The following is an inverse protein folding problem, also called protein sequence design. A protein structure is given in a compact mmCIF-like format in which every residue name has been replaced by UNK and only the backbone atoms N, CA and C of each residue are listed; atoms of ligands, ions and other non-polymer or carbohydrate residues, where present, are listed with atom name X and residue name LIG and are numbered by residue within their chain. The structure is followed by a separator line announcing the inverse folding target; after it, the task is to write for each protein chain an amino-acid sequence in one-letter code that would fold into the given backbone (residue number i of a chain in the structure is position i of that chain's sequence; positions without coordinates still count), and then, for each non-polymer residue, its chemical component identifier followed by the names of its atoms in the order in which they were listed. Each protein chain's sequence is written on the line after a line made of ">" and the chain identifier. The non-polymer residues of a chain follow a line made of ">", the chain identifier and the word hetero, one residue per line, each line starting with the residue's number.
data_IF_150837851349
#
_entry.id   IF_150837851349
#
_cell.length_a   1.000
_cell.length_b   1.000
_cell.length_c   1.000
_cell.angle_alpha   90.00
_cell.angle_beta   90.00
_cell.angle_gamma   90.00
#
_symmetry.space_group_name_H-M   'P 1'
#
loop_
_entity.id
_entity.type
_entity.pdbx_description
1 polymer ?
#
# COMPACT_ATOMS: atom_id res chain seq x y z
N UNK A 1 12.33 15.08 20.69
CA UNK A 1 11.92 13.65 19.99
C UNK A 1 10.08 14.21 19.66
N UNK A 2 10.30 14.47 18.30
CA UNK A 2 9.22 15.21 17.71
C UNK A 2 8.36 14.17 16.77
N UNK A 3 7.27 13.17 17.38
CA UNK A 3 6.18 12.43 17.17
C UNK A 3 5.22 13.36 16.64
N UNK A 4 5.78 13.80 15.33
CA UNK A 4 4.72 14.03 13.94
C UNK A 4 3.97 12.47 13.93
N UNK A 5 2.46 12.74 14.67
CA UNK A 5 1.77 11.73 14.35
C UNK A 5 0.69 11.93 13.01
N UNK A 6 1.36 12.31 11.38
CA UNK A 6 0.59 12.32 10.53
C UNK A 6 0.36 10.93 9.81
N UNK A 7 -0.89 10.24 10.30
CA UNK A 7 -1.55 8.92 10.36
C UNK A 7 -2.46 8.62 8.63
N UNK A 8 -2.33 7.74 8.52
CA UNK A 8 -2.90 7.39 6.92
C UNK A 8 -3.28 8.06 5.88
N UNK A 9 -4.11 9.36 6.06
CA UNK A 9 -4.93 9.81 4.86
C UNK A 9 -4.64 11.34 5.37
N UNK A 10 -4.14 11.64 6.27
CA UNK A 10 -3.40 13.11 6.68
C UNK A 10 -1.94 13.47 5.62
N UNK A 11 -1.97 14.71 5.70
CA UNK A 11 -1.16 15.28 4.43
C UNK A 11 0.57 15.34 5.41
N UNK A 12 1.34 14.42 5.55
CA UNK A 12 2.78 14.59 5.62
C UNK A 12 3.29 15.58 4.92
N UNK A 13 4.25 16.96 6.08
CA UNK A 13 4.62 17.73 5.61
C UNK A 13 5.80 17.33 4.48
N UNK A 14 5.26 17.99 2.83
CA UNK A 14 5.91 17.44 2.05
C UNK A 14 7.50 18.27 2.15
N UNK A 15 8.64 17.43 2.18
CA UNK A 15 9.81 18.34 2.08
C UNK A 15 10.74 17.97 3.28
N UNK A 16 10.65 17.04 4.18
CA UNK A 16 11.33 16.26 4.97
C UNK A 16 12.21 15.04 4.55
N UNK A 17 13.67 15.76 3.86
CA UNK A 17 15.11 14.66 3.41
C UNK A 17 14.72 13.12 4.06
N UNK A 18 14.11 12.13 3.48
CA UNK A 18 13.97 10.84 3.98
C UNK A 18 14.93 10.24 4.08
N UNK A 19 15.95 10.17 5.47
CA UNK A 19 16.47 9.25 5.61
C UNK A 19 16.52 7.79 5.29
N UNK A 20 16.70 7.16 4.64
CA UNK A 20 16.89 5.97 3.91
C UNK A 20 16.66 4.77 5.21
N UNK A 21 17.53 5.24 6.18
CA UNK A 21 17.98 3.95 7.24
C UNK A 21 16.26 3.72 8.26
N UNK A 22 15.85 5.42 8.46
CA UNK A 22 14.09 5.61 9.07
C UNK A 22 12.94 4.75 7.89
N UNK A 23 13.19 4.51 6.95
CA UNK A 23 12.56 3.86 6.21
C UNK A 23 12.77 2.63 6.17
N UNK A 24 13.76 1.67 6.18
CA UNK A 24 14.15 0.59 5.85
C UNK A 24 13.61 -0.28 7.66
N UNK A 25 13.64 0.20 8.65
CA UNK A 25 13.25 -0.27 9.72
C UNK A 25 11.82 -0.46 9.92
N UNK A 26 11.07 0.19 9.16
CA UNK A 26 9.53 0.28 8.94
C UNK A 26 9.06 -1.55 8.92
N UNK A 27 8.37 -2.04 9.90
CA UNK A 27 8.30 -3.32 9.85
C UNK A 27 7.66 -4.19 8.49
N UNK A 28 6.57 -3.42 7.83
CA UNK A 28 5.74 -3.83 6.25
C UNK A 28 7.03 -3.43 5.13
N UNK A 29 7.85 -2.64 5.15
CA UNK A 29 9.01 -2.46 4.09
C UNK A 29 9.98 -3.78 4.47
N UNK A 30 10.42 -4.01 6.03
CA UNK A 30 10.99 -4.89 6.08
C UNK A 30 10.32 -6.61 5.43
N UNK A 31 9.11 -6.58 5.44
CA UNK A 31 8.63 -7.77 4.83
C UNK A 31 8.27 -7.98 3.23
N UNK A 32 7.98 -6.31 2.84
CA UNK A 32 8.05 -6.30 1.34
C UNK A 32 9.50 -7.29 0.51
N UNK A 33 10.87 -6.40 1.46
CA UNK A 33 12.27 -6.69 0.96
C UNK A 33 12.11 -8.25 1.01
N UNK A 34 11.73 -8.95 2.02
CA UNK A 34 11.58 -10.58 2.58
C UNK A 34 11.09 -11.13 1.21
N UNK A 35 9.80 -10.80 0.75
CA UNK A 35 8.80 -11.07 0.04
C UNK A 35 9.90 -10.96 -1.57
N UNK A 36 10.64 -10.10 -1.69
CA UNK A 36 10.97 -10.06 -2.97
C UNK A 36 12.26 -10.51 -2.87
N UNK A 37 13.39 -10.87 -1.72
CA UNK A 37 14.47 -11.80 -1.38
C UNK A 37 14.07 -13.14 -1.92
N UNK A 38 13.03 -13.65 -1.18
CA UNK A 38 12.43 -14.86 -1.30
C UNK A 38 12.08 -15.55 -2.42
N UNK A 39 11.19 -14.68 -3.55
CA UNK A 39 11.32 -14.66 -5.07
C UNK A 39 11.78 -14.87 -5.70
N UNK A 40 13.41 -14.01 -5.57
CA UNK A 40 14.33 -14.41 -6.47
C UNK A 40 15.17 -15.75 -5.80
N UNK A 41 15.03 -15.74 -4.55
CA UNK A 41 16.00 -17.08 -4.44
C UNK A 41 14.85 -18.61 -4.89
N UNK A 42 13.61 -18.43 -4.58
CA UNK A 42 12.68 -19.50 -5.51
C UNK A 42 12.95 -19.43 -7.35
N UNK A 43 12.57 -18.30 -7.78
CA UNK A 43 13.26 -18.52 -9.38
C UNK A 43 14.53 -18.96 -9.78
N UNK A 44 15.42 -18.52 -8.88
CA UNK A 44 16.86 -18.36 -9.17
C UNK A 44 17.13 -20.28 -8.69
N UNK A 45 17.01 -20.62 -7.88
CA UNK A 45 17.38 -22.03 -7.14
C UNK A 45 16.31 -22.65 -8.90
N UNK A 46 15.04 -22.64 -9.42
CA UNK A 46 15.05 -23.53 -10.15
C UNK A 46 15.25 -23.17 -11.18
N UNK A 47 15.56 -21.79 -11.80
CA UNK A 47 16.42 -21.58 -13.18
C UNK A 47 17.68 -22.17 -13.06
N UNK A 48 18.67 -21.85 -12.27
CA UNK A 48 19.72 -22.50 -11.92
C UNK A 48 19.97 -23.98 -12.16
N UNK A 49 19.67 -24.57 -11.24
CA UNK A 49 19.77 -26.29 -11.06
C UNK A 49 18.43 -27.13 -11.45
N UNK A 50 17.11 -26.36 -11.88
CA UNK A 50 15.67 -27.55 -11.71
C UNK A 50 15.85 -27.65 -13.15
N UNK A 51 16.81 -27.25 -13.80
CA UNK A 51 17.05 -28.22 -15.29
C UNK A 51 17.66 -28.91 -15.56
N UNK A 52 17.93 -30.67 -16.29
CA UNK A 52 19.18 -31.14 -16.97
C UNK A 52 18.41 -31.38 -18.17
N UNK A 53 18.98 -31.61 -19.13
CA UNK A 53 19.05 -31.99 -20.79
C UNK A 53 17.78 -31.57 -21.35
N UNK A 54 17.01 -30.03 -20.54
CA UNK A 54 15.75 -29.81 -21.39
C UNK A 54 14.89 -30.45 -20.76
N UNK A 55 15.17 -31.37 -19.25
CA UNK A 55 14.24 -32.05 -18.15
C UNK A 55 14.14 -31.28 -17.03
N UNK A 56 13.16 -30.93 -17.03
CA UNK A 56 12.35 -30.12 -15.46
C UNK A 56 12.48 -31.45 -14.27
N UNK A 57 13.72 -30.97 -13.13
CA UNK A 57 14.10 -31.97 -12.43
C UNK A 57 12.86 -32.27 -10.97
N UNK A 58 11.31 -31.36 -11.63
CA UNK A 58 10.47 -32.02 -10.89
C UNK A 58 9.49 -33.41 -11.19
N UNK A 59 10.41 -34.04 -11.55
CA UNK A 59 9.48 -35.07 -11.69
C UNK A 59 9.38 -35.15 -13.55
N UNK A 60 10.54 -34.76 -14.16
CA UNK A 60 10.28 -34.03 -15.73
C UNK A 60 8.76 -33.77 -16.03
N UNK A 61 8.33 -32.66 -15.10
CA UNK A 61 6.96 -32.10 -15.49
C UNK A 61 7.21 -30.64 -15.67
N UNK A 62 7.56 -30.29 -16.46
CA UNK A 62 8.08 -29.17 -17.18
C UNK A 62 6.88 -27.92 -16.92
N UNK A 63 5.92 -28.18 -15.91
CA UNK A 63 4.69 -27.01 -15.89
C UNK A 63 5.28 -26.80 -14.30
N UNK A 64 5.53 -27.79 -13.71
CA UNK A 64 6.00 -27.56 -12.70
C UNK A 64 7.07 -26.41 -12.72
N UNK A 65 8.62 -26.55 -12.99
CA UNK A 65 9.35 -25.59 -13.26
C UNK A 65 8.64 -24.22 -13.90
N UNK A 66 8.09 -24.15 -14.97
CA UNK A 66 7.71 -22.99 -15.45
C UNK A 66 6.44 -22.23 -14.47
N UNK A 67 5.80 -23.03 -13.56
CA UNK A 67 4.58 -22.51 -12.76
C UNK A 67 5.49 -21.81 -11.17
N UNK A 68 6.61 -22.44 -10.78
CA UNK A 68 7.23 -21.97 -9.87
C UNK A 68 8.07 -21.33 -10.34
N UNK A 69 8.89 -20.50 -11.25
CA UNK A 69 9.81 -19.75 -12.09
C UNK A 69 8.85 -18.61 -12.49
N UNK A 70 7.40 -18.68 -12.68
CA UNK A 70 6.30 -17.61 -13.35
C UNK A 70 5.93 -16.93 -11.98
N UNK A 71 5.20 -17.74 -11.02
CA UNK A 71 5.44 -17.09 -9.56
C UNK A 71 6.23 -16.00 -8.89
N UNK A 72 7.72 -16.69 -9.10
CA UNK A 72 8.53 -16.41 -8.61
C UNK A 72 8.99 -15.13 -9.12
N UNK A 73 8.95 -14.79 -10.57
CA UNK A 73 9.17 -13.50 -11.14
C UNK A 73 8.24 -12.75 -11.01
N UNK A 74 6.80 -12.78 -10.93
CA UNK A 74 5.64 -12.19 -10.75
C UNK A 74 5.84 -11.58 -9.95
N UNK A 75 6.59 -12.38 -8.63
CA UNK A 75 5.82 -12.03 -7.10
C UNK A 75 7.25 -10.92 -7.11
N UNK A 76 8.20 -11.14 -7.86
CA UNK A 76 9.70 -10.07 -7.60
C UNK A 76 8.80 -9.28 -8.03
N UNK A 77 8.19 -8.65 -9.27
CA UNK A 77 8.02 -7.38 -9.88
C UNK A 77 7.04 -7.09 -9.35
N UNK A 78 6.26 -7.81 -8.89
CA UNK A 78 4.95 -7.00 -8.09
C UNK A 78 5.18 -6.81 -6.49
N UNK A 79 6.29 -7.46 -5.77
CA UNK A 79 7.29 -6.95 -4.78
C UNK A 79 8.01 -5.71 -4.82
N UNK A 80 8.29 -5.37 -6.23
CA UNK A 80 9.03 -4.44 -6.25
C UNK A 80 8.32 -3.13 -6.88
N UNK A 81 6.92 -2.83 -6.98
CA UNK A 81 6.29 -2.38 -7.60
C UNK A 81 5.53 -1.80 -6.35
N UNK A 82 5.02 -2.98 -5.52
CA UNK A 82 4.53 -2.06 -4.34
C UNK A 82 5.75 -1.28 -3.09
N UNK A 83 6.54 -1.79 -3.24
CA UNK A 83 8.11 -1.23 -2.76
C UNK A 83 7.84 0.26 -2.79
N UNK A 84 7.70 0.18 -4.35
CA UNK A 84 7.94 1.53 -4.80
C UNK A 84 6.78 2.28 -4.16
N UNK A 85 5.61 1.61 -3.94
CA UNK A 85 4.28 2.68 -3.97
C UNK A 85 4.45 3.09 -2.80
N UNK A 86 4.63 2.10 -1.88
CA UNK A 86 5.05 2.23 -0.39
C UNK A 86 6.07 3.42 0.02
N UNK A 87 7.34 3.69 -0.60
CA UNK A 87 7.75 5.15 -0.54
C UNK A 87 7.80 6.52 -1.07
N UNK A 88 6.57 5.94 -1.92
CA UNK A 88 5.86 6.80 -3.07
C UNK A 88 4.40 7.59 -2.21
N UNK A 89 4.19 6.46 -1.08
CA UNK A 89 2.91 6.82 -0.49
C UNK A 89 2.49 7.99 -0.09
N UNK A 90 3.67 8.56 0.36
CA UNK A 90 3.25 10.20 1.26
C UNK A 90 3.30 11.07 0.27
N UNK A 91 3.47 11.05 -0.77
CA UNK A 91 3.68 12.28 -1.97
C UNK A 91 2.42 11.98 -3.03
N UNK A 92 1.64 11.19 -2.65
CA UNK A 92 0.59 10.97 -3.37
C UNK A 92 -0.38 11.93 -2.65
N UNK A 93 -0.89 13.18 -3.47
CA UNK A 93 -1.90 13.79 -2.65
C UNK A 93 -3.64 13.62 -2.64
N UNK A 94 -3.52 12.55 -3.39
CA UNK A 94 -5.11 12.13 -3.73
C UNK A 94 -5.35 11.01 -2.67
N UNK A 95 -6.52 11.07 -1.54
CA UNK A 95 -6.84 10.48 -1.31
C UNK A 95 -7.17 9.21 -1.33
N UNK A 96 -7.92 9.10 -2.99
CA UNK A 96 -8.91 8.33 -3.47
C UNK A 96 -7.51 7.25 -3.77
N UNK A 97 -6.83 8.41 -4.46
CA UNK A 97 -5.30 7.10 -4.89
C UNK A 97 -4.78 6.31 -4.19
N UNK A 98 -4.70 7.13 -2.94
CA UNK A 98 -4.27 5.86 -1.59
C UNK A 98 -5.13 5.38 -1.59
N UNK A 99 -6.42 5.09 -1.43
CA UNK A 99 -7.24 4.05 -1.58
C UNK A 99 -7.15 3.09 -2.23
N UNK A 100 -7.51 3.19 -3.23
CA UNK A 100 -6.99 1.89 -4.20
C UNK A 100 -5.70 1.79 -4.10
N UNK A 101 -4.40 2.43 -4.25
CA UNK A 101 -3.32 1.71 -4.13
C UNK A 101 -2.90 0.75 -2.85
N UNK A 102 -3.86 1.17 -1.46
CA UNK A 102 -3.58 -0.03 -0.56
C UNK A 102 -4.61 -1.07 -0.53
N UNK A 103 -5.62 -1.32 -1.50
CA UNK A 103 -6.74 -1.76 -1.49
C UNK A 103 -6.19 -2.73 -2.73
N UNK A 104 -5.20 -2.41 -4.12
CA UNK A 104 -4.93 -3.24 -4.64
C UNK A 104 -3.55 -3.85 -4.08
N UNK A 105 -3.06 -3.16 -3.20
CA UNK A 105 -2.08 -4.01 -2.25
C UNK A 105 -2.30 -5.10 -1.49
N UNK A 106 -3.20 -4.98 -1.23
CA UNK A 106 -4.34 -6.17 -0.25
C UNK A 106 -4.46 -7.23 -1.27
N UNK A 107 -4.88 -6.83 -2.28
CA UNK A 107 -6.03 -7.65 -3.44
C UNK A 107 -4.27 -8.78 -3.97
N UNK A 108 -3.62 -7.94 -4.09
CA UNK A 108 -2.21 -8.81 -4.89
C UNK A 108 -1.73 -9.57 -3.94
N UNK A 109 -1.64 -9.02 -2.49
CA UNK A 109 -0.49 -9.44 -1.47
C UNK A 109 -1.30 -10.71 -1.28
N UNK A 110 -2.83 -10.92 -1.15
CA UNK A 110 -3.71 -11.97 -0.76
C UNK A 110 -4.10 -13.13 -2.02
N UNK A 111 -3.48 -12.86 -3.47
CA UNK A 111 -3.40 -13.71 -4.29
C UNK A 111 -2.34 -14.14 -4.44
N UNK A 112 -1.29 -13.73 -4.03
CA UNK A 112 0.35 -14.08 -4.24
C UNK A 112 0.59 -14.92 -2.71
N UNK A 113 -0.11 -14.87 -1.29
CA UNK A 113 0.30 -15.66 -0.70
C UNK A 113 -0.95 -16.81 -0.68
N UNK A 114 -1.58 -16.85 -1.50
CA UNK A 114 -2.32 -17.85 -2.32
C UNK A 114 -1.46 -18.78 -3.33
N UNK A 115 -0.92 -17.93 -4.36
CA UNK A 115 -0.13 -18.74 -5.43
C UNK A 115 0.91 -19.58 -4.64
N UNK A 116 1.27 -18.53 -3.46
CA UNK A 116 2.78 -19.15 -2.75
C UNK A 116 2.42 -20.73 -2.23
N UNK A 117 1.17 -20.67 -1.68
CA UNK A 117 0.57 -21.84 -1.59
C UNK A 117 0.86 -22.76 -2.30
N UNK A 118 0.21 -23.02 -3.16
CA UNK A 118 0.14 -23.54 -4.67
C UNK A 118 1.29 -23.91 -5.15
N UNK A 119 2.21 -23.00 -5.21
CA UNK A 119 3.03 -23.58 -5.76
C UNK A 119 3.91 -24.37 -4.52
N UNK A 120 4.08 -24.23 -3.77
CA UNK A 120 4.80 -24.96 -2.19
C UNK A 120 4.16 -26.35 -2.41
N UNK A 121 2.37 -26.45 -2.64
CA UNK A 121 2.22 -27.84 -2.79
C UNK A 121 2.30 -28.78 -3.80
N UNK A 122 1.98 -27.95 -4.72
CA UNK A 122 2.65 -28.51 -6.32
C UNK A 122 4.01 -28.97 -6.48
N UNK A 123 5.48 -28.58 -6.54
CA UNK A 123 6.41 -28.39 -6.07
C UNK A 123 7.00 -29.41 -5.05
N UNK A 124 6.28 -29.15 -4.25
CA UNK A 124 6.59 -30.58 -2.51
C UNK A 124 6.11 -31.81 -3.90
N UNK A 125 4.43 -31.95 -4.13
CA UNK A 125 4.14 -33.06 -4.79
C UNK A 125 5.03 -33.79 -5.70
N UNK A 126 5.23 -32.85 -6.74
CA UNK A 126 6.06 -33.10 -8.09
C UNK A 126 7.25 -33.66 -7.84
N UNK A 127 8.29 -33.08 -6.46
CA UNK A 127 9.72 -33.51 -6.09
C UNK A 127 9.28 -34.84 -5.31
N UNK A 128 8.54 -34.93 -4.81
CA UNK A 128 8.27 -36.49 -4.19
C UNK A 128 8.38 -37.47 -4.98
N UNK A 129 7.82 -37.40 -6.42
CA UNK A 129 7.46 -38.36 -7.48
C UNK A 129 8.81 -37.88 -8.20
N UNK A 130 9.67 -37.18 -8.35
CA UNK A 130 11.07 -37.36 -9.04
C UNK A 130 11.66 -38.44 -8.89
N UNK A 131 12.41 -38.90 -9.52
CA UNK A 131 13.92 -40.02 -9.28
C UNK A 131 14.96 -38.91 -8.90
N UNK A 132 15.44 -39.21 -7.59
CA UNK A 132 17.02 -38.82 -7.65
C UNK A 132 17.91 -38.85 -8.51
N UNK A 133 18.31 -37.33 -8.89
CA UNK A 133 19.47 -36.92 -9.80
C UNK A 133 20.58 -37.35 -9.58
N UNK A 134 21.07 -37.49 -11.04
CA UNK A 134 22.87 -38.40 -10.75
C UNK A 134 23.30 -37.59 -9.94
N UNK A 135 24.41 -37.86 -9.27
CA UNK A 135 25.56 -37.18 -8.52
C UNK A 135 24.60 -36.48 -7.37
N UNK A 136 23.68 -36.37 -7.32
CA UNK A 136 22.75 -35.42 -6.30
C UNK A 136 22.45 -33.86 -6.59
N UNK A 137 22.77 -33.54 -8.45
CA UNK A 137 22.47 -32.35 -9.02
C UNK A 137 21.25 -31.75 -8.23
N UNK A 138 21.56 -30.71 -8.41
CA UNK A 138 19.70 -30.16 -8.06
C UNK A 138 19.28 -30.17 -6.64
N UNK A 139 19.25 -31.02 -6.00
CA UNK A 139 18.56 -30.89 -4.98
C UNK A 139 18.58 -30.30 -3.89
N UNK A 140 19.64 -29.46 -3.66
CA UNK A 140 19.60 -28.57 -2.94
C UNK A 140 18.67 -27.56 -3.29
N UNK A 141 18.77 -26.86 -4.43
CA UNK A 141 18.00 -25.63 -4.97
C UNK A 141 16.86 -26.14 -4.81
N UNK A 142 16.11 -27.10 -5.28
CA UNK A 142 15.05 -27.57 -5.69
C UNK A 142 14.28 -27.99 -4.17
N UNK A 143 14.89 -28.15 -3.22
CA UNK A 143 14.50 -28.47 -1.58
C UNK A 143 14.14 -26.64 -1.20
N UNK A 144 15.17 -25.74 -1.32
CA UNK A 144 15.46 -24.85 -1.32
C UNK A 144 14.05 -23.73 -1.92
N UNK A 145 14.13 -23.96 -3.11
CA UNK A 145 12.81 -23.44 -3.67
C UNK A 145 11.41 -23.80 -3.46
N UNK A 146 11.23 -25.70 -2.88
CA UNK A 146 9.82 -25.76 -1.95
C UNK A 146 10.05 -24.57 -0.64
N UNK A 147 11.28 -25.03 0.22
CA UNK A 147 11.25 -24.37 1.72
C UNK A 147 11.42 -22.64 1.56
N UNK A 148 11.42 -21.95 0.37
CA UNK A 148 11.17 -20.52 0.37
C UNK A 148 10.26 -20.22 -0.29
N UNK A 149 8.98 -21.34 -0.94
CA UNK A 149 7.70 -21.09 -1.50
C UNK A 149 6.83 -21.28 0.17
N UNK A 150 7.36 -22.16 0.59
CA UNK A 150 6.05 -22.21 1.87
C UNK A 150 6.79 -21.17 3.01
N UNK A 151 7.84 -20.35 3.27
CA UNK A 151 7.78 -19.20 4.10
C UNK A 151 7.67 -18.06 3.34
N UNK A 152 7.05 -17.96 2.14
CA UNK A 152 6.55 -16.40 1.33
C UNK A 152 5.28 -16.63 1.93
N UNK A 153 4.35 -17.55 1.87
CA UNK A 153 3.12 -17.69 2.55
C UNK A 153 2.93 -17.05 3.93
N UNK A 154 3.55 -17.29 4.98
CA UNK A 154 3.64 -16.57 5.58
C UNK A 154 4.49 -14.79 5.61
N UNK A 155 4.92 -14.86 5.15
CA UNK A 155 5.75 -13.34 4.81
C UNK A 155 4.55 -12.71 4.38
N UNK A 156 3.97 -12.89 3.34
CA UNK A 156 2.75 -12.09 2.25
C UNK A 156 1.69 -12.42 3.20
N UNK A 157 1.27 -12.65 4.20
CA UNK A 157 0.14 -12.91 4.84
C UNK A 157 0.49 -11.83 5.89
N UNK A 158 1.84 -11.61 6.45
CA UNK A 158 2.31 -10.31 7.03
C UNK A 158 1.83 -9.19 6.56
N UNK A 159 2.19 -9.30 5.18
CA UNK A 159 2.32 -7.82 4.13
C UNK A 159 0.74 -7.80 4.01
N UNK A 160 -0.34 -8.43 3.62
CA UNK A 160 -1.80 -8.12 3.93
C UNK A 160 -2.27 -7.63 5.30
N UNK A 161 -1.70 -8.39 6.56
CA UNK A 161 -2.00 -8.16 7.64
C UNK A 161 -1.50 -6.26 7.81
N UNK A 162 -0.44 -5.72 7.36
CA UNK A 162 0.14 -4.41 7.46
C UNK A 162 -0.80 -3.78 6.49
N UNK A 163 -1.10 -4.00 5.57
CA UNK A 163 -1.89 -2.91 4.57
C UNK A 163 -3.40 -3.00 5.17
N UNK A 164 -4.01 -4.20 5.71
CA UNK A 164 -4.88 -3.92 5.93
C UNK A 164 -5.02 -3.02 7.16
N UNK A 165 -4.05 -2.85 8.11
CA UNK A 165 -4.05 -2.11 8.92
C UNK A 165 -3.77 -0.95 8.44
N UNK A 166 -3.22 -0.74 7.94
CA UNK A 166 -2.88 0.88 7.19
C UNK A 166 -4.44 1.62 6.57
N UNK A 167 -5.80 0.31 5.70
CA UNK A 167 -6.51 0.47 5.13
C UNK A 167 -7.48 1.13 6.23
N UNK A 168 -7.84 0.32 7.34
CA UNK A 168 -8.68 0.63 8.21
C UNK A 168 -8.32 1.84 9.13
N UNK A 169 -6.97 2.69 9.53
CA UNK A 169 -6.38 3.60 9.75
C UNK A 169 -6.92 5.01 8.93
N UNK A 170 -6.87 4.42 7.48
CA UNK A 170 -7.53 5.10 6.70
C UNK A 170 -8.75 5.48 6.29
N UNK A 171 -9.52 4.37 6.18
CA UNK A 171 -11.03 4.84 6.74
C UNK A 171 -11.70 5.18 7.65
N UNK A 172 -10.96 5.20 9.12
CA UNK A 172 -11.31 5.90 10.24
C UNK A 172 -10.86 7.15 9.99
N UNK A 173 -9.86 7.73 9.88
CA UNK A 173 -9.54 9.25 10.00
C UNK A 173 -10.60 9.52 8.46
N UNK A 174 -11.26 9.25 7.37
CA UNK A 174 -11.64 9.78 6.21
C UNK A 174 -13.38 10.02 6.94
N UNK A 175 -14.24 9.06 7.76
CA UNK A 175 -15.32 9.34 8.81
C UNK A 175 -14.81 10.47 9.37
N UNK A 176 -14.09 10.32 10.50
CA UNK A 176 -13.49 11.45 11.44
C UNK A 176 -13.37 13.27 10.22
N UNK A 177 -13.10 13.31 9.42
CA UNK A 177 -12.87 14.65 8.35
C UNK A 177 -14.70 14.98 8.08
N UNK A 178 -15.16 13.70 7.38
CA UNK A 178 -16.51 13.87 7.12
C UNK A 178 -17.65 14.45 8.16
N UNK A 179 -17.10 14.49 9.42
CA UNK A 179 -18.28 15.07 10.14
C UNK A 179 -17.84 15.94 10.99
N UNK A 180 -16.53 16.82 10.30
CA UNK A 180 -16.27 17.91 11.07
C UNK A 180 -16.58 19.10 9.23
N UNK A 181 -17.21 18.49 8.36
CA UNK A 181 -17.31 19.08 7.10
C UNK A 181 -19.64 19.20 7.11
N UNK A 182 -19.71 18.20 8.66
CA UNK A 182 -21.51 18.70 7.77
C UNK A 182 -22.06 18.34 9.14
N UNK A 183 -21.94 19.51 10.28
CA UNK A 183 -22.58 19.51 11.56
C UNK A 183 -21.95 20.24 12.38
N UNK A 184 -22.18 21.94 12.00
CA UNK A 184 -22.55 22.42 12.97
C UNK A 184 -23.34 22.98 14.14
N UNK A 185 -24.18 21.68 14.40
CA UNK A 185 -25.43 21.49 15.09
C UNK A 185 -25.52 20.53 15.67
N UNK A 186 -24.99 19.79 16.22
CA UNK A 186 -24.81 18.86 17.40
C UNK A 186 -24.83 19.52 18.78
N UNK A 187 -25.64 19.52 19.83
CA UNK A 187 -25.48 20.23 21.09
C UNK A 187 -24.73 19.09 21.97
N UNK A 188 -24.12 18.72 22.22
CA UNK A 188 -23.33 18.05 23.73
C UNK A 188 -21.90 17.32 23.11
N UNK A 189 -21.53 17.79 22.51
CA UNK A 189 -19.55 17.07 22.12
C UNK A 189 -19.09 18.06 23.06
N UNK A 190 -18.04 17.60 24.62
CA UNK A 190 -17.06 18.07 25.75
C UNK A 190 -16.21 19.17 24.43
N UNK A 191 -15.83 20.68 25.69
CA UNK A 191 -15.05 21.36 24.63
C UNK A 191 -13.82 21.40 24.54
N UNK A 192 -13.13 21.19 23.33
CA UNK A 192 -11.60 21.88 23.14
C UNK A 192 -10.35 21.15 24.17
N UNK A 193 -9.61 21.43 22.87
CA UNK A 193 -8.50 21.81 23.21
C UNK A 193 -7.73 22.65 21.83
N UNK A 194 -8.44 24.00 22.09
CA UNK A 194 -7.49 24.65 20.71
C UNK A 194 -6.21 25.08 21.44
N UNK A 195 -4.73 25.51 20.57
CA UNK A 195 -3.75 25.62 21.13
C UNK A 195 -3.79 26.95 21.84
N UNK A 196 -2.76 27.36 22.68
CA UNK A 196 -2.57 28.20 23.94
C UNK A 196 -2.52 29.15 23.19
N UNK A 197 -3.97 30.34 24.00
CA UNK A 197 -4.14 31.53 23.14
C UNK A 197 -3.03 32.44 23.72
N UNK A 198 -2.42 33.43 22.98
CA UNK A 198 -1.83 34.91 23.32
C UNK A 198 -3.17 35.88 23.72
N UNK A 199 -2.85 36.87 24.61
CA UNK A 199 -3.76 37.57 25.22
C UNK A 199 -4.54 38.54 24.27
N UNK A 200 -5.55 38.12 24.27
CA UNK A 200 -6.75 39.05 24.10
C UNK A 200 -6.95 40.10 23.16
N UNK A 201 -8.11 40.22 22.04
CA UNK A 201 -8.79 41.36 21.75
C UNK A 201 -10.11 40.63 21.33
N UNK A 202 -11.26 40.87 21.59
CA UNK A 202 -12.79 40.59 21.19
C UNK A 202 -12.81 42.06 20.59
N UNK A 203 -13.99 41.75 19.32
CA UNK A 203 -14.96 42.46 18.74
C UNK A 203 -15.62 42.30 17.47
N UNK A 204 -16.92 41.50 17.98
CA UNK A 204 -17.83 41.64 16.80
C UNK A 204 -18.05 40.94 15.29
N UNK A 205 -19.05 40.45 14.96
CA UNK A 205 -20.45 40.46 14.69
C UNK A 205 -20.64 38.90 14.54
N UNK A 206 -22.28 38.78 14.77
CA UNK A 206 -22.66 37.47 14.31
C UNK A 206 -23.77 37.79 13.05
N UNK A 207 -24.09 36.76 11.98
CA UNK A 207 -24.76 36.60 10.83
C UNK A 207 -26.38 36.76 10.98
N UNK A 208 -27.33 36.65 10.34
CA UNK A 208 -27.54 35.62 8.69
C UNK A 208 -28.83 36.65 8.07
N UNK A 209 -29.51 35.33 7.08
CA UNK A 209 -30.22 35.26 5.59
C UNK A 209 -31.06 35.92 5.24
N UNK A 210 -31.34 36.62 4.09
CA UNK A 210 -32.49 36.01 3.43
C UNK A 210 -32.48 36.35 1.72
N UNK A 211 -32.87 35.95 1.01
CA UNK A 211 -33.12 35.87 -0.52
C UNK A 211 -34.45 35.79 -1.30
N UNK A 212 -34.88 36.76 -1.82
CA UNK A 212 -36.49 37.23 -2.98
C UNK A 212 -36.59 38.43 -3.89
N UNK A 213 -36.27 38.25 -4.65
CA UNK A 213 -36.94 39.28 -5.69
C UNK A 213 -38.39 40.28 -5.43
N UNK A 214 -37.98 41.50 -6.23
CA UNK A 214 -38.55 42.06 -7.07
C UNK A 214 -38.75 43.74 -7.14
N UNK A 215 -38.58 44.50 -8.33
CA UNK A 215 -39.34 46.22 -8.71
C UNK A 215 -39.47 46.61 -7.37
N UNK A 216 -38.46 47.94 -7.85
CA UNK A 216 -39.68 49.17 -8.43
C UNK A 216 -38.62 50.39 -9.20
N UNK A 217 -38.69 51.25 -9.40
CA UNK A 217 -38.41 51.98 -10.63
C UNK A 217 -37.86 53.44 -10.35
N UNK A 218 -36.81 54.21 -10.52
CA UNK A 218 -36.47 55.43 -11.12
C UNK A 218 -35.80 55.97 -9.87
N UNK A 219 -35.25 57.02 -10.29
CA UNK A 219 -34.15 57.58 -11.12
C UNK A 219 -33.03 58.43 -10.62
N UNK A 220 -32.06 58.33 -11.47
CA UNK A 220 -31.17 59.37 -11.44
C UNK A 220 -29.56 59.00 -10.67
N UNK A 221 -28.63 59.14 -11.63
CA UNK A 221 -27.02 59.11 -11.47
C UNK A 221 -25.93 58.47 -12.23
N UNK A 222 -25.07 59.09 -12.74
CA UNK A 222 -24.67 58.95 -14.51
C UNK A 222 -23.66 57.70 -14.02
N UNK A 223 -24.07 56.39 -14.86
CA UNK A 223 -22.76 54.98 -14.83
C UNK A 223 -21.42 55.90 -15.85
N UNK A 224 -20.52 55.60 -15.83
CA UNK A 224 -19.19 55.25 -16.42
C UNK A 224 -18.43 54.32 -16.50
N UNK A 225 -18.27 53.58 -17.61
CA UNK A 225 -18.13 52.40 -17.68
C UNK A 225 -16.08 52.18 -18.02
N UNK A 226 -15.27 51.47 -17.77
CA UNK A 226 -14.45 50.67 -17.68
C UNK A 226 -13.15 51.50 -18.45
N UNK A 227 -11.56 51.40 -18.06
CA UNK A 227 -10.96 50.25 -19.29
C UNK A 227 -10.57 49.28 -19.00
N UNK A 228 -10.55 47.87 -19.95
CA UNK A 228 -9.81 46.94 -19.70
C UNK A 228 -8.14 47.05 -20.44
N UNK A 229 -7.52 46.65 -20.09
CA UNK A 229 -6.49 46.32 -20.40
C UNK A 229 -6.27 44.51 -20.07
#
# INVERSE_FOLDING_TARGET
>A
MNGGVGGAYGAGKAGSGTDPISILTKPHVILRLLCWVFSIVVFGCIGSEGWMKDKCLYNNDINACNFGTGIGVIAFLGSLALLVTDIMFNNISSIKVRRRAVIADIAFSAAMAFMWFVTFCYLSDSWRKAPYPKHGYGVNNLRGAIAFSFFSIFVWAGCIFFAFTRYRQGADTAFMTSGFEGDASMPGGAPYTSYPDGPEMNEGYQEPPFSSSQKDMAPGGPGFQQPAY
#
